data_IF_037151148748
#
_entry.id   IF_037151148748
#
_cell.length_a   1.000
_cell.length_b   1.000
_cell.length_c   1.000
_cell.angle_alpha   90.00
_cell.angle_beta   90.00
_cell.angle_gamma   90.00
#
_symmetry.space_group_name_H-M   'P 1'
#
loop_
_entity.id
_entity.type
_entity.pdbx_description
1 polymer ?
#
# COMPACT_ATOMS: atom_id res chain seq x y z
N UNK A 1 -13.75 11.53 12.24
CA UNK A 1 -14.03 10.25 11.62
C UNK A 1 -15.08 9.81 10.49
N UNK A 2 -14.88 10.01 9.80
CA UNK A 2 -16.19 9.26 8.71
C UNK A 2 -16.50 8.53 9.33
N UNK A 3 -17.46 8.07 9.34
CA UNK A 3 -17.95 7.04 10.56
C UNK A 3 -18.62 5.85 9.74
N UNK A 4 -17.94 4.94 9.79
CA UNK A 4 -18.67 3.59 8.56
C UNK A 4 -17.88 3.67 7.52
N UNK A 5 -16.51 4.13 7.32
CA UNK A 5 -15.93 3.11 6.37
C UNK A 5 -16.28 2.60 5.05
N UNK A 6 -17.51 2.52 4.32
CA UNK A 6 -17.83 2.61 3.14
C UNK A 6 -19.57 3.55 2.49
N UNK A 7 -19.33 4.42 3.10
CA UNK A 7 -20.38 5.16 2.64
C UNK A 7 -20.13 7.17 2.83
N UNK A 8 -20.19 7.03 1.14
CA UNK A 8 -19.45 8.51 0.63
C UNK A 8 -17.98 9.23 1.43
N UNK A 9 -17.91 9.09 -0.07
CA UNK A 9 -16.60 10.15 -0.73
C UNK A 9 -16.55 11.26 0.51
N UNK A 10 -16.04 11.99 0.41
CA UNK A 10 -16.27 13.17 1.23
C UNK A 10 -14.93 14.38 -0.22
N UNK A 11 -16.15 14.96 -0.86
CA UNK A 11 -15.30 15.82 -1.91
C UNK A 11 -14.97 15.20 -3.03
N UNK A 12 -15.32 13.76 -3.47
CA UNK A 12 -15.18 12.72 -4.08
C UNK A 12 -14.16 12.25 -4.27
N UNK A 13 -13.18 12.19 -3.03
CA UNK A 13 -11.63 11.50 -2.49
C UNK A 13 -12.47 10.29 -1.29
N UNK A 14 -12.03 8.78 -1.75
CA UNK A 14 -11.96 8.12 -0.42
C UNK A 14 -10.79 7.91 0.06
N UNK A 15 -11.37 7.97 1.73
CA UNK A 15 -10.31 8.09 2.86
C UNK A 15 -10.13 6.47 3.34
N UNK A 16 -9.03 6.14 3.16
CA UNK A 16 -8.64 4.41 3.47
C UNK A 16 -7.78 4.83 4.28
N UNK A 17 -7.63 4.72 5.93
CA UNK A 17 -7.13 4.55 7.46
C UNK A 17 -6.43 3.09 7.43
N UNK A 18 -5.49 3.24 7.90
CA UNK A 18 -4.42 2.00 7.94
C UNK A 18 -3.72 1.46 9.64
N UNK A 19 -3.15 0.80 10.04
CA UNK A 19 -2.45 0.22 10.92
C UNK A 19 -1.05 -0.34 11.02
N UNK A 20 -1.21 -0.79 9.69
CA UNK A 20 -0.26 -1.91 9.39
C UNK A 20 0.90 -1.29 9.40
N UNK A 21 1.34 -0.04 8.85
CA UNK A 21 2.74 0.40 8.56
C UNK A 21 3.17 1.82 9.78
N UNK A 22 3.67 2.08 10.31
CA UNK A 22 4.44 2.58 11.41
C UNK A 22 4.03 4.47 10.44
N UNK A 23 3.96 5.23 11.90
CA UNK A 23 3.73 6.75 11.65
C UNK A 23 5.07 6.99 10.89
N UNK A 24 5.58 7.84 10.34
CA UNK A 24 6.88 8.48 9.46
C UNK A 24 8.03 8.85 10.87
N UNK A 25 8.89 9.17 10.79
CA UNK A 25 9.93 9.51 11.80
C UNK A 25 10.61 10.67 11.35
N UNK A 26 11.60 10.83 11.86
CA UNK A 26 13.02 12.07 11.62
C UNK A 26 13.67 11.38 10.57
N UNK A 27 12.75 10.82 10.04
CA UNK A 27 13.78 10.41 8.52
C UNK A 27 12.11 10.03 7.58
N UNK A 28 12.65 11.06 6.37
CA UNK A 28 11.71 10.97 5.73
C UNK A 28 11.49 9.33 4.97
N UNK A 29 9.83 9.25 4.83
CA UNK A 29 9.38 7.69 4.17
C UNK A 29 7.72 7.08 4.82
N UNK A 30 7.62 6.26 4.26
CA UNK A 30 6.26 5.52 4.71
C UNK A 30 6.88 4.32 5.72
N UNK A 31 6.64 4.56 6.83
CA UNK A 31 6.74 3.31 7.88
C UNK A 31 7.75 3.30 7.91
N UNK A 32 9.16 4.16 8.27
CA UNK A 32 10.57 4.98 8.50
C UNK A 32 10.36 4.83 10.39
N UNK A 33 10.24 4.49 11.69
CA UNK A 33 10.26 5.25 12.30
C UNK A 33 11.40 4.86 12.98
N UNK A 34 12.34 6.09 12.74
CA UNK A 34 13.47 6.87 13.42
C UNK A 34 13.34 7.88 13.57
N UNK A 35 13.16 8.23 14.72
CA UNK A 35 13.51 9.85 16.02
C UNK A 35 12.27 10.53 15.54
N UNK A 36 11.82 11.65 16.30
CA UNK A 36 10.91 12.56 16.49
C UNK A 36 10.93 13.36 15.44
N UNK A 37 10.08 13.47 14.89
CA UNK A 37 9.48 14.71 13.47
C UNK A 37 10.20 16.02 13.71
N UNK A 38 11.01 16.34 12.96
CA UNK A 38 11.54 17.71 13.30
C UNK A 38 9.83 18.42 13.03
N UNK A 39 9.50 19.60 13.70
CA UNK A 39 8.42 20.46 13.85
C UNK A 39 7.05 19.51 14.50
N UNK A 40 6.60 17.84 13.89
CA UNK A 40 6.05 17.40 14.67
C UNK A 40 3.99 17.80 14.02
N UNK A 41 4.37 18.24 12.81
CA UNK A 41 2.66 19.06 12.03
C UNK A 41 2.28 17.64 11.37
N UNK A 42 2.63 17.22 11.01
CA UNK A 42 1.64 16.45 10.10
C UNK A 42 2.35 15.22 9.85
N UNK A 43 1.65 13.66 10.00
CA UNK A 43 2.20 12.11 9.51
C UNK A 43 2.06 12.37 7.69
N UNK A 44 2.27 11.28 7.05
CA UNK A 44 2.06 11.04 5.71
C UNK A 44 0.87 10.37 5.28
N UNK A 45 0.83 10.69 4.15
CA UNK A 45 -0.27 10.65 3.22
C UNK A 45 0.36 9.90 2.03
N UNK A 46 -0.67 9.19 1.46
CA UNK A 46 -0.26 8.81 -0.50
C UNK A 46 -1.76 9.34 -1.05
N UNK A 47 -1.50 10.07 -1.48
CA UNK A 47 -3.08 10.27 -2.43
C UNK A 47 -2.38 9.29 -3.92
N UNK A 48 -4.09 8.47 -4.21
CA UNK A 48 -3.95 7.77 -5.76
C UNK A 48 -5.21 8.35 -6.51
N UNK A 49 -4.79 9.04 -7.65
CA UNK A 49 -5.38 9.21 -8.74
C UNK A 49 -6.30 7.81 -9.47
N UNK A 50 -7.23 8.49 -10.45
CA UNK A 50 -7.93 7.29 -11.06
C UNK A 50 -6.77 6.50 -11.95
N UNK A 51 -7.02 5.37 -12.40
CA UNK A 51 -6.14 4.23 -13.44
C UNK A 51 -4.77 4.32 -13.18
N UNK A 52 -3.85 4.27 -11.16
CA UNK A 52 -2.66 4.36 -10.64
C UNK A 52 -2.13 3.11 -11.25
N UNK A 53 -2.59 1.94 -11.32
CA UNK A 53 -1.59 0.70 -11.48
C UNK A 53 -2.38 -0.42 -11.94
N UNK A 54 -2.06 -1.12 -12.95
CA UNK A 54 -2.36 -1.93 -13.64
C UNK A 54 -1.92 -3.27 -13.34
N UNK A 55 -2.59 -4.40 -13.06
CA UNK A 55 -2.55 -5.91 -12.38
C UNK A 55 -2.67 -6.75 -13.54
N UNK A 56 -1.44 -7.24 -13.79
CA UNK A 56 -1.35 -8.51 -14.85
C UNK A 56 -1.52 -10.09 -14.02
N UNK A 57 -2.06 -10.27 -14.04
CA UNK A 57 -3.10 -12.24 -13.43
C UNK A 57 -2.41 -13.27 -14.16
N UNK A 58 -1.20 -13.80 -14.03
CA UNK A 58 -1.10 -14.88 -14.63
C UNK A 58 -1.63 -16.20 -14.29
N UNK A 59 -1.45 -16.54 -12.73
CA UNK A 59 -2.27 -17.09 -12.09
C UNK A 59 -2.53 -16.47 -10.54
N UNK A 60 -4.15 -16.45 -10.73
CA UNK A 60 -4.68 -15.66 -9.39
C UNK A 60 -4.24 -16.20 -8.17
N UNK A 61 -4.50 -15.51 -7.21
CA UNK A 61 -4.26 -15.76 -5.74
C UNK A 61 -4.95 -17.11 -5.37
N UNK A 62 -4.33 -18.08 -4.83
CA UNK A 62 -5.06 -19.72 -4.63
C UNK A 62 -3.70 -19.68 -2.65
N UNK A 63 -4.73 -20.76 -2.41
CA UNK A 63 -4.44 -21.33 -1.03
C UNK A 63 -3.99 -22.38 -1.44
N UNK A 64 -3.07 -23.15 -1.74
CA UNK A 64 -1.95 -24.33 -1.62
C UNK A 64 -1.76 -24.96 -0.51
N UNK A 65 -2.24 -26.29 -0.31
CA UNK A 65 -1.46 -27.10 1.08
C UNK A 65 -0.49 -27.82 0.16
N UNK A 66 0.76 -28.20 0.95
CA UNK A 66 1.80 -29.02 1.06
C UNK A 66 1.34 -30.34 0.79
N UNK A 67 1.22 -30.80 0.14
CA UNK A 67 1.56 -32.94 0.07
C UNK A 67 2.46 -32.82 2.11
N UNK A 68 1.77 -33.63 2.60
CA UNK A 68 2.27 -34.14 3.85
C UNK A 68 3.60 -34.91 3.82
N UNK A 69 4.76 -34.08 4.42
CA UNK A 69 5.83 -34.92 4.46
C UNK A 69 6.15 -36.09 5.92
N UNK A 70 7.56 -36.39 6.20
CA UNK A 70 8.14 -36.81 7.59
C UNK A 70 6.69 -37.42 8.08
N UNK A 71 6.42 -38.47 7.54
CA UNK A 71 5.12 -39.45 7.84
C UNK A 71 3.60 -38.25 8.60
N UNK A 72 3.33 -37.34 7.56
CA UNK A 72 2.50 -36.80 7.84
C UNK A 72 2.85 -35.39 9.23
N UNK A 73 3.76 -35.40 9.38
CA UNK A 73 4.11 -34.43 10.30
C UNK A 73 4.49 -33.23 10.37
N UNK A 74 5.25 -32.99 9.28
CA UNK A 74 5.47 -31.69 8.39
C UNK A 74 4.07 -31.60 7.16
N UNK A 75 3.79 -30.06 7.41
CA UNK A 75 2.34 -29.37 6.96
C UNK A 75 2.51 -28.19 6.74
N UNK A 76 2.05 -27.89 5.53
CA UNK A 76 2.60 -26.37 5.43
C UNK A 76 1.28 -26.28 4.24
N UNK A 77 0.89 -24.46 4.65
CA UNK A 77 0.08 -24.16 3.64
C UNK A 77 1.01 -22.63 3.23
N UNK A 78 0.68 -22.42 1.32
CA UNK A 78 1.34 -21.52 1.01
C UNK A 78 0.14 -20.21 0.37
N UNK A 79 0.26 -19.48 0.35
CA UNK A 79 -0.53 -18.31 -0.78
C UNK A 79 0.27 -17.87 -1.97
N UNK A 80 -0.53 -18.56 -3.12
CA UNK A 80 0.19 -18.75 -4.33
C UNK A 80 -0.10 -17.45 -5.28
N UNK A 81 0.90 -16.62 -6.04
CA UNK A 81 0.06 -15.44 -6.81
C UNK A 81 1.27 -15.64 -7.87
N UNK A 82 1.12 -15.61 -9.12
CA UNK A 82 2.08 -15.36 -10.27
C UNK A 82 1.44 -14.20 -11.01
N UNK A 83 1.88 -12.67 -11.19
CA UNK A 83 1.84 -11.83 -11.50
C UNK A 83 2.73 -10.41 -11.41
N UNK A 84 2.42 -9.61 -12.18
CA UNK A 84 3.37 -8.68 -11.79
C UNK A 84 2.16 -7.02 -11.71
N UNK A 85 2.51 -6.29 -10.74
CA UNK A 85 1.92 -4.76 -10.99
C UNK A 85 2.73 -3.59 -11.57
N UNK A 86 2.13 -2.45 -12.62
CA UNK A 86 2.63 -2.05 -13.23
C UNK A 86 2.03 -0.60 -13.25
N UNK A 87 2.63 0.65 -12.82
CA UNK A 87 2.14 1.97 -12.84
C UNK A 87 1.71 2.41 -14.39
N UNK A 88 0.59 2.19 -13.69
CA UNK A 88 0.41 3.37 -15.88
C UNK A 88 0.71 4.20 -16.27
N UNK A 89 1.03 5.05 -15.54
CA UNK A 89 0.93 7.07 -15.51
C UNK A 89 2.64 6.97 -14.87
N UNK A 90 3.91 6.39 -15.49
CA UNK A 90 4.91 6.32 -15.03
C UNK A 90 5.41 7.88 -14.71
N UNK A 91 6.39 8.66 -13.97
CA UNK A 91 6.46 10.06 -13.56
C UNK A 91 7.75 9.76 -14.79
N UNK A 92 8.66 8.92 -15.34
CA UNK A 92 9.56 9.51 -16.83
C UNK A 92 8.68 9.99 -17.61
N UNK A 93 7.35 10.04 -17.85
CA UNK A 93 6.23 11.07 -18.24
C UNK A 93 5.92 12.34 -17.81
N UNK A 94 6.50 13.44 -16.92
CA UNK A 94 6.85 14.18 -16.67
C UNK A 94 5.56 14.28 -15.22
N UNK A 95 6.07 15.27 -14.11
CA UNK A 95 4.91 15.28 -13.26
C UNK A 95 3.30 15.68 -13.32
N UNK A 96 3.57 16.38 -14.40
CA UNK A 96 2.10 16.66 -14.83
C UNK A 96 1.38 15.61 -14.51
N UNK A 97 1.09 14.21 -15.30
CA UNK A 97 0.49 13.22 -15.21
C UNK A 97 0.47 12.45 -13.40
N UNK A 98 1.23 12.95 -12.53
CA UNK A 98 1.45 12.00 -11.49
C UNK A 98 0.04 11.73 -10.81
N UNK A 99 -0.21 9.96 -10.89
CA UNK A 99 -1.41 9.54 -10.39
C UNK A 99 -1.17 9.09 -8.50
N UNK A 100 0.15 9.07 -8.35
CA UNK A 100 0.75 8.87 -7.19
C UNK A 100 1.32 10.02 -6.47
N UNK A 101 1.12 10.47 -5.65
CA UNK A 101 1.39 11.72 -5.09
C UNK A 101 1.75 11.36 -3.42
N UNK A 102 2.77 11.02 -2.54
CA UNK A 102 3.29 11.30 -1.24
C UNK A 102 3.35 12.59 -0.59
N UNK A 103 1.97 13.18 -0.04
CA UNK A 103 2.52 13.90 1.06
C UNK A 103 3.65 13.31 2.17
N UNK A 104 4.96 13.71 2.30
CA UNK A 104 5.55 13.51 3.45
C UNK A 104 5.78 14.96 4.32
N UNK A 105 6.14 14.69 5.51
CA UNK A 105 5.87 15.02 6.57
C UNK A 105 6.80 17.12 6.75
N UNK A 106 6.22 17.88 6.62
CA UNK A 106 6.33 19.51 6.70
C UNK A 106 7.81 19.51 7.79
N UNK A 107 8.88 19.04 7.34
CA UNK A 107 9.80 19.74 7.79
C UNK A 107 10.19 20.91 8.60
#
# INVERSE_FOLDING_TARGET
MIMNGEIGRYDGVRFIEQTYRAKGGGSSGMGTPAGTWTNAKSDWIVFFGEDTVAEAVAVPEEIRGKIPGDFGRDRGIAWYYLGGFGIVHPTAAGAAQARIVMWDSAA
#
